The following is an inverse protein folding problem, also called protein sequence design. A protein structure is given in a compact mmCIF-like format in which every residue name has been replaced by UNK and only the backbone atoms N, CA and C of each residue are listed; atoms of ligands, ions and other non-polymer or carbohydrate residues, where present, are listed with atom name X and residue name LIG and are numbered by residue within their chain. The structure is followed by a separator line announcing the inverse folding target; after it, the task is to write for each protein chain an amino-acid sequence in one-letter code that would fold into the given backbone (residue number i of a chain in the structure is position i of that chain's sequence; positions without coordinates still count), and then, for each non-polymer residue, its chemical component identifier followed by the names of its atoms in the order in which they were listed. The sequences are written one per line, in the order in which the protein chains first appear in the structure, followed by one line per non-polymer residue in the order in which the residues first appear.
data_IF_148267329337
#
_entry.id   IF_148267329337
#
_cell.length_a   1.000
_cell.length_b   1.000
_cell.length_c   1.000
_cell.angle_alpha   90.00
_cell.angle_beta   90.00
_cell.angle_gamma   90.00
#
_symmetry.space_group_name_H-M   'P 1'
#
loop_
_entity.id
_entity.type
_entity.pdbx_description
1 polymer ?
#
# COMPACT_ATOMS: atom_id res chain seq x y z
N UNK A 1 -8.49 -22.82 -36.72
CA UNK A 1 -8.05 -23.14 -35.82
C UNK A 1 -8.99 -22.81 -34.21
N UNK A 2 -9.28 -21.40 -34.41
CA UNK A 2 -10.52 -21.02 -33.54
C UNK A 2 -12.15 -21.70 -33.73
N UNK A 3 -12.32 -22.58 -34.40
CA UNK A 3 -13.52 -23.54 -34.62
C UNK A 3 -13.50 -24.58 -33.90
N UNK A 4 -11.82 -25.10 -33.82
CA UNK A 4 -11.87 -26.15 -33.23
C UNK A 4 -11.46 -25.67 -31.28
N UNK A 5 -10.82 -24.61 -30.98
CA UNK A 5 -10.75 -24.09 -29.82
C UNK A 5 -11.85 -23.86 -29.16
N UNK A 6 -12.96 -23.09 -29.42
CA UNK A 6 -14.36 -23.10 -29.46
C UNK A 6 -15.11 -24.48 -28.70
N UNK A 7 -14.81 -25.85 -30.17
CA UNK A 7 -15.15 -26.98 -29.61
C UNK A 7 -14.90 -27.54 -28.79
N UNK A 8 -13.39 -27.93 -28.48
CA UNK A 8 -12.74 -28.88 -27.31
C UNK A 8 -12.84 -27.94 -26.30
N UNK A 9 -12.45 -27.08 -26.27
CA UNK A 9 -12.09 -25.99 -25.19
C UNK A 9 -13.07 -25.56 -24.27
N UNK A 10 -14.30 -25.20 -25.00
CA UNK A 10 -15.51 -24.94 -24.80
C UNK A 10 -15.63 -22.89 -25.13
N UNK A 11 -16.92 -22.46 -25.73
CA UNK A 11 -17.30 -21.09 -25.87
C UNK A 11 -17.19 -19.94 -24.63
N UNK A 12 -16.92 -20.55 -23.50
CA UNK A 12 -17.30 -20.01 -22.44
C UNK A 12 -18.16 -19.21 -22.24
N UNK A 13 -19.39 -19.41 -22.92
CA UNK A 13 -20.99 -18.60 -22.86
C UNK A 13 -22.04 -20.09 -23.37
N UNK A 14 -23.22 -20.03 -22.74
CA UNK A 14 -24.26 -20.31 -22.95
C UNK A 14 -24.71 -20.15 -24.27
N UNK A 15 -24.43 -19.29 -24.93
CA UNK A 15 -25.07 -18.31 -26.24
C UNK A 15 -24.44 -18.79 -27.24
N UNK A 16 -25.37 -19.41 -28.67
CA UNK A 16 -25.14 -20.52 -29.16
C UNK A 16 -24.77 -22.02 -28.95
N UNK A 17 -24.89 -22.52 -27.73
CA UNK A 17 -24.83 -23.78 -27.25
C UNK A 17 -26.02 -24.43 -27.84
N UNK A 18 -25.15 -25.35 -28.71
CA UNK A 18 -26.28 -26.56 -29.13
C UNK A 18 -27.00 -26.79 -27.95
N UNK A 19 -28.83 -27.41 -28.59
CA UNK A 19 -29.87 -27.66 -27.55
C UNK A 19 -30.38 -27.31 -26.82
N UNK A 20 -29.64 -25.51 -26.74
CA UNK A 20 -30.07 -24.59 -26.07
C UNK A 20 -31.35 -23.86 -26.47
N UNK A 21 -32.29 -23.66 -25.95
CA UNK A 21 -33.07 -22.87 -27.07
C UNK A 21 -33.15 -21.41 -26.40
N UNK A 22 -33.04 -20.35 -27.59
CA UNK A 22 -33.03 -18.91 -27.27
C UNK A 22 -33.73 -18.16 -26.14
N UNK A 23 -34.57 -18.93 -25.81
CA UNK A 23 -36.00 -18.78 -24.55
C UNK A 23 -35.51 -18.86 -23.47
N UNK A 24 -34.58 -20.15 -23.16
CA UNK A 24 -33.58 -19.97 -21.93
C UNK A 24 -32.21 -19.67 -21.42
N UNK A 25 -31.97 -18.56 -22.40
CA UNK A 25 -30.77 -18.03 -22.02
C UNK A 25 -31.13 -16.74 -21.06
N UNK A 26 -31.92 -16.04 -21.06
CA UNK A 26 -32.21 -15.22 -19.71
C UNK A 26 -32.50 -15.73 -18.70
N UNK A 27 -32.37 -17.04 -18.61
CA UNK A 27 -32.46 -17.80 -17.11
C UNK A 27 -31.19 -17.85 -16.48
N UNK A 28 -29.98 -18.04 -17.66
CA UNK A 28 -28.84 -18.19 -17.17
C UNK A 28 -27.73 -16.93 -17.30
N UNK A 29 -28.31 -15.79 -17.98
CA UNK A 29 -27.67 -14.65 -17.37
C UNK A 29 -27.43 -14.02 -16.63
N UNK A 30 -25.68 -13.67 -16.42
CA UNK A 30 -24.32 -13.65 -15.60
C UNK A 30 -24.62 -12.22 -15.28
N UNK A 31 -23.85 -11.74 -13.97
CA UNK A 31 -23.47 -10.53 -13.90
C UNK A 31 -22.43 -9.60 -14.78
N UNK A 32 -21.95 -10.40 -15.43
CA UNK A 32 -21.04 -9.69 -16.52
C UNK A 32 -20.90 -10.77 -17.76
N UNK A 33 -20.91 -10.32 -18.67
CA UNK A 33 -20.43 -11.38 -20.23
C UNK A 33 -19.64 -12.35 -20.13
N UNK A 34 -20.07 -13.65 -20.53
CA UNK A 34 -19.27 -14.79 -20.36
C UNK A 34 -18.36 -14.83 -21.28
N UNK A 35 -16.90 -15.61 -21.42
CA UNK A 35 -16.52 -15.87 -22.41
C UNK A 35 -16.07 -14.79 -23.72
N UNK A 36 -15.39 -14.73 -24.86
CA UNK A 36 -15.21 -13.93 -25.66
C UNK A 36 -16.13 -13.42 -26.16
N UNK A 37 -16.88 -14.41 -27.01
CA UNK A 37 -18.07 -13.90 -27.60
C UNK A 37 -19.23 -13.37 -27.17
N UNK A 38 -19.37 -13.56 -25.10
CA UNK A 38 -21.03 -13.54 -25.17
C UNK A 38 -21.08 -11.84 -24.99
N UNK A 39 -22.49 -12.07 -25.37
CA UNK A 39 -23.20 -10.06 -25.13
C UNK A 39 -24.36 -9.99 -23.98
N UNK A 40 -24.90 -10.99 -23.16
CA UNK A 40 -25.74 -10.96 -22.96
C UNK A 40 -25.31 -11.02 -21.01
N UNK A 41 -25.61 -10.24 -20.34
CA UNK A 41 -25.48 -9.94 -18.62
C UNK A 41 -27.09 -9.54 -18.20
N UNK A 42 -26.88 -9.70 -16.88
CA UNK A 42 -27.75 -8.67 -15.85
C UNK A 42 -27.68 -7.12 -15.95
N UNK A 43 -28.89 -6.96 -16.29
CA UNK A 43 -29.08 -5.25 -16.09
C UNK A 43 -28.51 -4.58 -14.58
N UNK A 44 -28.02 -3.11 -14.73
CA UNK A 44 -27.65 -2.75 -13.67
C UNK A 44 -29.53 -2.55 -12.47
N UNK A 45 -30.00 -2.41 -13.21
CA UNK A 45 -31.66 -1.93 -12.58
C UNK A 45 -32.14 -3.56 -11.79
N UNK A 46 -31.92 -4.74 -12.75
CA UNK A 46 -31.94 -6.02 -11.74
C UNK A 46 -31.18 -6.35 -10.82
N UNK A 47 -30.24 -5.76 -10.71
CA UNK A 47 -29.24 -5.83 -9.21
C UNK A 47 -30.38 -5.19 -8.29
N UNK A 48 -30.19 -3.94 -8.48
CA UNK A 48 -31.07 -2.88 -7.70
C UNK A 48 -32.55 -3.49 -7.25
N UNK A 49 -33.10 -3.99 -7.88
CA UNK A 49 -34.56 -3.85 -7.88
C UNK A 49 -34.51 -5.63 -7.06
N UNK A 50 -33.67 -6.25 -7.37
CA UNK A 50 -33.91 -7.72 -6.72
C UNK A 50 -33.36 -7.51 -4.74
N UNK A 51 -32.06 -6.50 -4.81
CA UNK A 51 -31.62 -6.17 -3.44
C UNK A 51 -32.86 -5.34 -2.97
N UNK A 52 -33.45 -4.75 -3.73
CA UNK A 52 -35.10 -3.69 -2.75
C UNK A 52 -36.09 -4.86 -2.74
N UNK A 53 -36.55 -6.27 -3.45
CA UNK A 53 -37.33 -6.99 -3.01
C UNK A 53 -36.87 -7.71 -2.06
N UNK A 54 -35.76 -7.95 -1.38
CA UNK A 54 -35.20 -8.14 -0.60
C UNK A 54 -34.82 -7.32 1.21
N UNK A 55 -34.64 -6.54 0.76
CA UNK A 55 -34.29 -5.59 1.67
C UNK A 55 -35.55 -5.06 2.87
N UNK A 56 -36.92 -5.25 3.01
CA UNK A 56 -37.80 -4.89 4.02
C UNK A 56 -37.53 -5.95 5.00
N UNK A 57 -37.23 -7.32 4.58
CA UNK A 57 -36.94 -8.58 5.35
C UNK A 57 -35.68 -8.64 6.23
N UNK A 58 -34.63 -7.52 5.85
CA UNK A 58 -33.33 -7.43 6.50
C UNK A 58 -33.16 -6.03 7.31
N UNK A 59 -32.89 -6.61 8.20
CA UNK A 59 -33.08 -5.49 9.58
C UNK A 59 -31.34 -5.06 9.08
N UNK A 60 -30.09 -5.27 8.53
CA UNK A 60 -29.11 -4.68 8.42
C UNK A 60 -28.79 -4.02 6.55
N UNK A 61 -27.90 -3.68 6.31
CA UNK A 61 -28.09 -3.85 4.90
C UNK A 61 -27.21 -5.07 3.82
N UNK A 62 -27.48 -5.00 2.72
CA UNK A 62 -27.16 -6.48 2.39
C UNK A 62 -25.91 -6.17 1.55
N UNK A 63 -25.13 -6.92 1.69
CA UNK A 63 -23.75 -7.21 0.99
C UNK A 63 -24.04 -7.56 -0.77
N UNK A 64 -24.12 -6.41 -1.43
CA UNK A 64 -23.84 -7.22 -3.07
C UNK A 64 -23.84 -6.15 -4.05
N UNK A 65 -22.46 -6.48 -4.48
CA UNK A 65 -22.13 -5.81 -5.65
C UNK A 65 -23.27 -5.46 -7.12
N UNK A 66 -23.51 -4.40 -7.28
CA UNK A 66 -24.13 -3.63 -8.61
C UNK A 66 -23.19 -3.69 -9.82
N UNK A 67 -23.40 -4.48 -10.54
CA UNK A 67 -22.42 -4.54 -11.95
C UNK A 67 -22.55 -3.80 -12.87
N UNK A 68 -21.52 -3.03 -13.16
CA UNK A 68 -22.07 -2.34 -14.26
C UNK A 68 -20.97 -2.45 -15.58
N UNK A 69 -21.41 -2.14 -16.46
CA UNK A 69 -20.32 -2.20 -17.68
C UNK A 69 -19.21 -1.90 -18.06
N UNK A 70 -18.12 -1.69 -18.84
CA UNK A 70 -17.18 -0.94 -18.82
C UNK A 70 -17.45 0.82 -19.36
N UNK A 71 -18.32 0.68 -20.47
CA UNK A 71 -18.44 1.65 -21.09
C UNK A 71 -19.90 2.56 -20.23
N UNK A 72 -19.72 2.27 -18.74
CA UNK A 72 -21.04 3.21 -17.95
C UNK A 72 -20.14 4.30 -17.36
N UNK A 73 -21.37 5.09 -18.06
CA UNK A 73 -21.01 6.88 -17.77
C UNK A 73 -21.21 6.88 -15.89
N UNK A 74 -20.55 8.21 -15.60
CA UNK A 74 -20.83 8.93 -14.39
C UNK A 74 -22.51 9.30 -14.13
N UNK A 75 -23.32 9.45 -15.09
CA UNK A 75 -24.68 9.48 -15.14
C UNK A 75 -25.25 8.63 -14.74
N UNK A 76 -24.73 6.91 -14.89
CA UNK A 76 -25.53 5.56 -14.85
C UNK A 76 -25.14 5.20 -13.68
N UNK A 77 -24.06 5.57 -13.18
CA UNK A 77 -23.82 5.76 -11.86
C UNK A 77 -24.97 6.51 -10.81
N UNK A 78 -24.65 7.46 -11.07
CA UNK A 78 -25.70 8.58 -10.58
C UNK A 78 -27.46 7.95 -10.25
N UNK A 79 -27.84 7.88 -12.03
CA UNK A 79 -29.04 6.75 -11.85
C UNK A 79 -29.03 5.79 -11.26
N UNK A 80 -27.98 4.86 -10.98
CA UNK A 80 -28.21 3.30 -10.28
C UNK A 80 -28.23 4.31 -8.63
N UNK A 81 -27.35 5.46 -7.89
CA UNK A 81 -27.51 5.49 -6.62
C UNK A 81 -29.09 6.37 -6.33
N UNK A 82 -29.60 6.96 -7.58
CA UNK A 82 -30.72 7.32 -7.15
C UNK A 82 -31.97 6.72 -6.95
N UNK A 83 -31.93 5.85 -8.21
CA UNK A 83 -32.72 4.48 -7.91
C UNK A 83 -32.81 3.60 -6.40
N UNK A 84 -31.80 3.07 -6.18
CA UNK A 84 -31.44 2.30 -4.92
C UNK A 84 -31.86 3.32 -4.06
N UNK A 85 -32.07 4.77 -3.64
CA UNK A 85 -32.14 5.80 -2.76
C UNK A 85 -33.80 5.35 -3.19
N UNK A 86 -34.76 5.56 -4.02
CA UNK A 86 -36.05 5.52 -3.93
C UNK A 86 -36.65 4.51 -3.70
N UNK A 87 -35.61 3.25 -3.82
CA UNK A 87 -36.44 1.65 -3.41
C UNK A 87 -35.68 1.65 -2.09
N UNK A 88 -35.53 2.45 -0.76
CA UNK A 88 -34.90 2.34 0.23
C UNK A 88 -33.54 1.24 1.03
N UNK A 89 -33.15 1.45 -0.32
CA UNK A 89 -31.60 0.60 -0.33
C UNK A 89 -31.02 1.20 1.04
N UNK A 90 -30.29 0.38 1.98
CA UNK A 90 -29.37 0.87 2.95
C UNK A 90 -28.37 0.87 2.42
N UNK A 91 -27.76 0.41 1.63
CA UNK A 91 -26.45 0.38 1.08
C UNK A 91 -26.09 0.26 -0.40
N UNK A 92 -25.21 0.92 -1.26
CA UNK A 92 -25.07 0.39 -2.70
C UNK A 92 -23.42 0.55 -2.72
N UNK A 93 -22.86 -0.89 -3.41
CA UNK A 93 -22.10 -1.09 -3.54
C UNK A 93 -21.98 -1.10 -5.22
N UNK A 94 -21.44 -0.28 -6.04
CA UNK A 94 -21.00 0.09 -7.58
C UNK A 94 -20.00 -0.93 -7.86
N UNK A 95 -19.83 -1.78 -8.53
CA UNK A 95 -18.51 -1.85 -9.31
C UNK A 95 -18.47 -2.11 -11.08
N UNK A 96 -17.97 -0.75 -11.57
CA UNK A 96 -17.79 -0.64 -13.03
C UNK A 96 -16.61 -1.86 -13.43
N UNK A 97 -16.82 -2.41 -14.63
CA UNK A 97 -16.06 -3.26 -14.79
C UNK A 97 -14.54 -2.57 -15.81
N UNK A 98 -13.44 -3.04 -15.34
CA UNK A 98 -11.96 -2.59 -16.06
C UNK A 98 -12.14 -0.67 -14.87
N UNK A 99 -12.75 -0.59 -13.80
CA UNK A 99 -12.51 0.19 -12.58
C UNK A 99 -11.52 -0.23 -11.77
N UNK A 100 -10.67 -1.20 -11.65
CA UNK A 100 -9.60 -1.67 -11.07
C UNK A 100 -8.77 -2.54 -11.83
N UNK A 101 -7.05 -1.88 -12.02
CA UNK A 101 -5.57 -2.35 -12.45
C UNK A 101 -5.61 -4.30 -12.24
N UNK A 102 -5.99 -4.35 -10.90
CA UNK A 102 -5.83 -5.96 -10.54
C UNK A 102 -7.28 -6.30 -10.39
N UNK A 103 -8.12 -6.71 -11.53
CA UNK A 103 -9.63 -7.62 -11.01
C UNK A 103 -9.39 -8.78 -11.48
N UNK A 104 -9.99 -9.82 -10.48
CA UNK A 104 -9.82 -11.60 -10.46
C UNK A 104 -10.59 -11.95 -12.29
N UNK A 105 -11.54 -10.83 -12.28
CA UNK A 105 -12.13 -11.40 -13.27
C UNK A 105 -12.08 -9.92 -14.07
N UNK A 106 -12.29 -10.15 -15.50
CA UNK A 106 -11.77 -8.76 -16.55
C UNK A 106 -13.00 -9.04 -17.72
N UNK A 107 -13.77 -8.31 -17.94
CA UNK A 107 -14.40 -9.19 -19.89
C UNK A 107 -13.80 -8.20 -20.44
N UNK A 108 -13.50 -7.10 -20.34
CA UNK A 108 -12.93 -6.22 -21.49
C UNK A 108 -11.67 -6.37 -21.70
N UNK A 109 -10.92 -7.62 -20.97
CA UNK A 109 -9.75 -7.85 -21.69
C UNK A 109 -9.55 -9.13 -23.29
N UNK A 110 -11.31 -9.50 -23.25
CA UNK A 110 -11.66 -10.55 -24.37
C UNK A 110 -12.08 -9.83 -25.63
N UNK A 111 -12.17 -8.38 -25.79
CA UNK A 111 -12.80 -8.07 -27.00
C UNK A 111 -11.84 -7.05 -27.87
N UNK A 112 -10.65 -6.59 -27.37
CA UNK A 112 -9.70 -6.35 -28.51
C UNK A 112 -9.19 -7.35 -29.64
N UNK A 113 -9.96 -6.60 -30.87
CA UNK A 113 -9.86 -7.12 -32.22
C UNK A 113 -8.23 -6.63 -32.98
N UNK A 114 -7.13 -7.37 -32.44
CA UNK A 114 -5.91 -7.33 -32.90
C UNK A 114 -5.59 -8.51 -33.13
N UNK A 115 -5.22 -9.04 -34.51
CA UNK A 115 -4.73 -10.31 -34.65
C UNK A 115 -3.11 -10.49 -34.14
N UNK A 116 -2.49 -9.26 -34.05
CA UNK A 116 -1.15 -9.16 -32.99
C UNK A 116 -1.37 -9.51 -31.60
N UNK A 117 -2.56 -9.19 -31.16
CA UNK A 117 -2.44 -9.52 -29.76
C UNK A 117 -2.43 -10.74 -29.42
N UNK A 118 -3.07 -11.88 -30.21
CA UNK A 118 -3.69 -13.38 -29.37
C UNK A 118 -2.71 -14.01 -29.45
N UNK A 119 -1.43 -14.23 -28.99
CA UNK A 119 -0.34 -14.80 -28.79
C UNK A 119 0.23 -14.66 -27.09
N UNK A 120 -0.01 -13.34 -27.27
CA UNK A 120 0.29 -12.58 -25.58
C UNK A 120 -1.04 -12.58 -24.81
N UNK A 121 -2.01 -12.62 -25.19
CA UNK A 121 -3.15 -12.55 -23.87
C UNK A 121 -3.37 -14.53 -23.21
N UNK A 122 -2.97 -15.61 -24.17
CA UNK A 122 -3.15 -16.70 -23.77
C UNK A 122 -1.63 -16.80 -22.83
N UNK A 123 -0.70 -15.90 -23.11
CA UNK A 123 0.44 -16.09 -22.25
C UNK A 123 0.16 -15.51 -20.68
N UNK A 124 -0.58 -14.02 -21.23
CA UNK A 124 -0.90 -13.55 -20.09
C UNK A 124 -2.18 -14.22 -18.96
N UNK A 125 -2.97 -15.10 -19.65
CA UNK A 125 -3.89 -15.67 -18.94
C UNK A 125 -3.52 -16.89 -18.06
N UNK A 126 -2.19 -17.57 -18.72
CA UNK A 126 -1.06 -18.44 -18.17
C UNK A 126 -0.65 -18.15 -16.65
N UNK A 127 -0.21 -16.54 -16.74
CA UNK A 127 0.77 -16.29 -16.37
C UNK A 127 0.34 -16.12 -14.59
N UNK A 128 0.98 -16.31 -13.37
CA UNK A 128 0.38 -15.96 -11.98
C UNK A 128 0.04 -14.40 -11.78
N UNK A 129 -1.16 -13.68 -11.11
CA UNK A 129 -1.56 -12.49 -11.01
C UNK A 129 -0.59 -11.78 -10.70
N UNK A 130 0.43 -11.40 -10.01
CA UNK A 130 1.41 -11.03 -9.54
C UNK A 130 2.49 -10.67 -11.26
N UNK A 131 2.77 -11.08 -12.19
CA UNK A 131 3.15 -10.73 -13.82
C UNK A 131 2.22 -10.14 -14.43
N UNK A 132 1.07 -10.08 -14.17
CA UNK A 132 0.15 -9.58 -15.15
C UNK A 132 -0.04 -8.37 -14.36
N UNK A 133 0.06 -7.61 -13.04
CA UNK A 133 0.31 -6.60 -12.50
C UNK A 133 1.60 -5.42 -12.62
N UNK A 134 2.28 -6.75 -13.45
CA UNK A 134 3.65 -5.95 -13.93
C UNK A 134 3.84 -5.09 -15.48
N UNK A 135 3.08 -6.12 -15.85
CA UNK A 135 3.30 -5.69 -17.77
C UNK A 135 2.10 -4.86 -17.68
N UNK A 136 1.17 -4.74 -16.88
CA UNK A 136 -0.23 -3.52 -16.45
C UNK A 136 0.92 -2.42 -16.47
N UNK A 137 1.60 -2.38 -15.66
CA UNK A 137 2.53 -1.21 -14.98
C UNK A 137 3.55 -0.43 -15.86
N UNK A 138 3.87 -1.34 -16.77
CA UNK A 138 4.86 -1.34 -18.14
C UNK A 138 4.19 -0.23 -19.50
N UNK A 139 3.33 -1.16 -19.79
CA UNK A 139 2.41 -0.45 -20.26
C UNK A 139 1.38 0.94 -20.15
N UNK A 140 1.14 1.07 -18.99
CA UNK A 140 0.63 2.66 -18.44
C UNK A 140 2.24 3.31 -18.58
N UNK A 141 3.39 3.18 -17.90
CA UNK A 141 4.58 3.80 -18.37
C UNK A 141 5.20 3.60 -19.43
N UNK A 142 4.61 2.80 -20.43
CA UNK A 142 4.90 3.35 -22.32
C UNK A 142 3.61 4.31 -22.78
N UNK A 143 2.68 3.94 -22.23
CA UNK A 143 1.42 5.28 -22.63
C UNK A 143 1.85 6.89 -21.88
N UNK A 144 2.59 6.95 -20.97
CA UNK A 144 3.29 7.83 -20.43
C UNK A 144 4.41 8.21 -21.07
N UNK A 145 5.04 7.64 -21.27
CA UNK A 145 6.41 7.82 -21.92
C UNK A 145 6.12 8.20 -23.57
N UNK A 146 5.34 7.77 -23.84
CA UNK A 146 5.01 7.76 -25.44
C UNK A 146 4.74 9.29 -25.68
N UNK A 147 4.36 9.79 -24.58
CA UNK A 147 3.52 11.34 -24.95
C UNK A 147 4.77 12.61 -24.67
N UNK A 148 5.79 12.31 -23.66
CA UNK A 148 6.42 13.57 -23.88
C UNK A 148 8.04 12.75 -22.93
N UNK A 149 9.05 12.05 -23.78
CA UNK A 149 10.18 12.04 -23.53
C UNK A 149 11.27 13.15 -23.23
N UNK A 150 11.18 13.67 -21.95
CA UNK A 150 12.02 15.22 -21.31
C UNK A 150 12.90 14.31 -21.71
N UNK A 151 14.02 14.99 -22.29
CA UNK A 151 15.43 15.21 -21.77
C UNK A 151 15.84 15.54 -20.33
N UNK A 152 16.55 14.83 -19.72
CA UNK A 152 16.38 15.27 -18.53
C UNK A 152 17.08 16.30 -17.77
N UNK A 153 15.95 17.22 -17.30
CA UNK A 153 16.32 19.00 -17.38
C UNK A 153 17.23 18.97 -15.61
N UNK A 154 18.49 19.37 -15.69
CA UNK A 154 19.45 19.68 -15.07
C UNK A 154 19.00 20.72 -13.99
N UNK A 155 19.02 20.24 -12.56
CA UNK A 155 18.82 21.54 -11.98
C UNK A 155 20.05 23.03 -11.82
N UNK A 156 19.86 23.83 -11.48
CA UNK A 156 21.21 24.95 -11.26
C UNK A 156 21.66 24.59 -9.82
N UNK A 157 23.17 24.50 -10.07
CA UNK A 157 24.27 24.75 -9.40
C UNK A 157 23.74 25.60 -7.69
N UNK A 158 22.78 26.02 -7.68
CA UNK A 158 21.92 27.00 -6.69
C UNK A 158 20.83 27.08 -6.57
N UNK A 159 20.07 26.17 -5.80
CA UNK A 159 19.09 25.71 -5.81
C UNK A 159 18.10 26.53 -4.19
N UNK A 160 16.55 26.51 -4.85
CA UNK A 160 16.00 26.93 -3.39
C UNK A 160 15.30 25.97 -3.03
N UNK A 161 14.53 25.52 -1.64
CA UNK A 161 13.72 24.71 -1.34
C UNK A 161 14.01 24.99 0.31
N UNK A 162 12.99 23.70 1.43
CA UNK A 162 12.93 23.98 2.78
C UNK A 162 13.41 22.55 3.08
N UNK A 163 13.84 22.96 4.30
CA UNK A 163 13.89 21.51 5.06
C UNK A 163 12.96 21.68 6.24
N UNK A 164 12.45 20.79 6.06
CA UNK A 164 11.30 19.79 7.19
C UNK A 164 11.81 18.98 8.24
N UNK A 165 11.79 19.40 10.08
CA UNK A 165 12.05 18.24 10.40
C UNK A 165 10.56 18.16 10.98
N UNK A 166 10.54 16.42 10.99
CA UNK A 166 9.26 16.01 12.09
C UNK A 166 9.86 15.03 12.48
N UNK A 167 8.73 14.27 13.45
CA UNK A 167 9.07 12.84 14.54
C UNK A 167 8.12 11.95 13.85
N UNK A 168 8.54 10.86 13.16
CA UNK A 168 7.13 9.95 12.90
C UNK A 168 7.61 8.67 13.27
N UNK A 169 6.53 8.61 14.89
CA UNK A 169 6.06 7.27 15.56
C UNK A 169 7.68 7.24 16.41
N UNK A 170 8.11 7.87 17.16
CA UNK A 170 9.47 8.46 17.59
C UNK A 170 10.56 8.38 17.06
N UNK A 171 10.82 8.64 15.72
CA UNK A 171 12.01 8.50 14.65
C UNK A 171 12.11 9.85 14.14
N UNK A 172 13.29 10.36 13.85
CA UNK A 172 14.01 12.01 13.57
C UNK A 172 14.03 11.63 12.42
N UNK A 173 13.00 12.37 10.80
CA UNK A 173 13.31 12.50 9.97
C UNK A 173 13.33 13.96 9.66
N UNK A 174 14.29 14.14 8.69
CA UNK A 174 14.66 15.48 8.04
C UNK A 174 13.91 15.38 6.21
N UNK A 175 13.39 16.07 6.31
CA UNK A 175 12.96 15.67 4.57
C UNK A 175 13.47 17.22 3.67
N UNK A 176 14.48 17.36 3.23
CA UNK A 176 14.94 18.58 2.30
C UNK A 176 14.83 18.09 1.11
N UNK A 177 14.03 19.49 0.35
CA UNK A 177 13.74 19.86 -1.20
C UNK A 177 14.81 20.43 -2.03
N UNK A 178 14.54 20.48 -3.50
CA UNK A 178 15.17 21.45 -3.90
C UNK A 178 14.28 21.73 -5.23
N UNK A 179 14.27 22.89 -5.53
CA UNK A 179 13.23 23.60 -6.49
C UNK A 179 13.98 23.66 -7.81
N UNK A 180 13.25 23.81 -9.24
CA UNK A 180 13.48 24.58 -10.04
C UNK A 180 13.71 25.97 -9.91
N UNK A 181 13.86 26.79 -11.09
CA UNK A 181 13.98 28.15 -11.12
C UNK A 181 12.11 28.39 -11.22
N UNK A 182 11.71 27.84 -11.79
CA UNK A 182 9.84 27.98 -11.77
C UNK A 182 9.21 27.34 -10.12
N UNK A 183 10.09 26.99 -9.50
CA UNK A 183 9.17 26.50 -8.30
C UNK A 183 8.28 25.30 -8.22
N UNK A 184 9.13 24.46 -9.25
CA UNK A 184 8.41 22.88 -9.17
C UNK A 184 9.40 21.98 -8.63
N UNK A 185 9.32 20.96 -7.81
CA UNK A 185 10.07 20.23 -6.99
C UNK A 185 10.87 19.07 -8.13
N UNK A 186 12.11 19.45 -7.87
CA UNK A 186 13.11 18.77 -8.77
C UNK A 186 14.25 17.47 -8.05
N UNK A 187 13.72 17.89 -6.80
CA UNK A 187 14.76 17.16 -5.99
C UNK A 187 13.96 16.56 -4.33
N UNK A 188 14.40 15.34 -3.70
CA UNK A 188 14.11 15.44 -2.19
C UNK A 188 15.21 14.84 -1.89
N UNK A 189 15.25 14.67 -0.49
CA UNK A 189 16.30 13.78 0.30
C UNK A 189 15.74 13.62 1.91
N UNK A 190 16.09 12.20 2.10
CA UNK A 190 15.44 12.01 3.36
C UNK A 190 16.68 11.80 4.49
N UNK A 191 16.44 12.44 5.18
CA UNK A 191 17.63 12.22 6.26
C UNK A 191 17.17 11.30 7.52
N UNK A 192 17.47 10.90 8.41
CA UNK A 192 17.24 10.01 9.69
C UNK A 192 18.36 10.04 11.02
N UNK A 193 17.99 9.95 11.62
CA UNK A 193 19.18 9.71 13.26
C UNK A 193 18.85 8.89 14.03
N UNK A 194 19.41 7.78 14.23
CA UNK A 194 19.64 6.51 15.35
C UNK A 194 18.42 5.20 14.40
N UNK A 195 18.47 5.19 12.85
CA UNK A 195 17.93 3.96 11.94
C UNK A 195 19.66 2.89 11.98
N UNK A 196 18.99 1.97 11.53
CA UNK A 196 20.14 0.91 11.23
C UNK A 196 20.45 1.38 9.73
N UNK A 197 22.13 0.78 9.62
CA UNK A 197 22.62 1.27 8.71
C UNK A 197 21.76 1.19 7.26
N UNK A 198 21.74 -0.43 7.32
CA UNK A 198 20.65 -0.51 6.29
C UNK A 198 19.05 0.32 5.58
N UNK A 199 18.61 0.55 6.62
CA UNK A 199 17.47 1.24 6.19
C UNK A 199 17.54 3.19 5.89
N UNK A 200 18.71 3.52 6.23
CA UNK A 200 19.30 4.75 5.76
C UNK A 200 19.36 4.94 4.62
N UNK A 201 20.93 3.58 4.23
CA UNK A 201 20.97 3.22 2.82
C UNK A 201 19.49 3.13 1.94
N UNK A 202 19.09 2.41 1.99
CA UNK A 202 17.65 2.39 1.17
C UNK A 202 16.54 3.59 1.17
N UNK A 203 16.67 4.50 2.18
CA UNK A 203 16.18 5.64 1.78
C UNK A 203 16.51 7.05 1.50
N UNK A 204 17.75 6.50 1.43
CA UNK A 204 18.80 7.31 0.53
C UNK A 204 18.91 7.33 -0.86
N UNK A 205 18.98 5.99 -1.12
CA UNK A 205 18.79 5.51 -2.54
C UNK A 205 16.94 5.72 -3.01
N UNK A 206 16.18 5.55 -2.39
CA UNK A 206 14.62 6.09 -2.44
C UNK A 206 14.61 7.14 -3.18
N UNK A 207 15.18 8.45 -1.87
CA UNK A 207 14.94 9.71 -2.31
C UNK A 207 15.80 10.16 -4.03
N UNK A 208 16.97 9.38 -3.67
CA UNK A 208 17.86 9.59 -5.43
C UNK A 208 16.78 8.93 -6.75
N UNK A 209 16.04 8.10 -6.42
CA UNK A 209 15.51 7.41 -7.32
C UNK A 209 14.47 8.49 -7.90
N UNK A 210 13.38 8.60 -6.67
CA UNK A 210 12.36 9.39 -7.06
C UNK A 210 13.19 11.31 -7.44
N UNK A 211 14.36 11.60 -6.99
CA UNK A 211 14.65 12.74 -7.46
C UNK A 211 15.18 12.95 -9.15
N UNK A 212 15.29 11.86 -9.68
CA UNK A 212 15.93 11.21 -10.72
C UNK A 212 14.75 11.16 -11.90
N UNK A 213 13.49 10.63 -11.37
CA UNK A 213 12.35 10.66 -12.11
C UNK A 213 11.59 12.18 -12.07
N UNK A 214 11.49 12.86 -11.01
CA UNK A 214 11.32 14.27 -11.04
C UNK A 214 12.11 14.89 -12.10
N UNK A 215 13.36 14.89 -12.54
CA UNK A 215 14.29 15.41 -13.25
C UNK A 215 13.93 14.94 -14.63
N UNK A 216 13.57 13.66 -14.75
CA UNK A 216 12.72 13.48 -16.86
C UNK A 216 11.49 13.15 -16.37
N UNK A 217 10.46 14.25 -15.93
CA UNK A 217 9.28 14.97 -15.85
C UNK A 217 8.25 13.89 -15.58
N UNK A 218 8.73 13.23 -14.46
CA UNK A 218 7.64 12.50 -14.44
C UNK A 218 6.79 13.35 -13.09
N UNK A 219 5.24 13.76 -13.24
CA UNK A 219 4.40 14.57 -12.02
C UNK A 219 4.57 13.93 -10.58
N UNK A 220 4.53 14.91 -9.83
CA UNK A 220 4.66 14.87 -8.53
C UNK A 220 3.25 13.73 -8.16
N UNK A 221 2.22 14.11 -8.17
CA UNK A 221 1.15 13.90 -8.53
C UNK A 221 0.95 12.26 -8.91
N UNK A 222 1.69 11.70 -9.66
CA UNK A 222 1.36 9.94 -9.16
C UNK A 222 2.54 9.55 -8.16
N UNK A 223 3.50 10.09 -7.96
CA UNK A 223 4.46 9.69 -7.00
C UNK A 223 3.47 9.76 -5.54
N UNK A 224 2.36 10.60 -5.69
CA UNK A 224 2.06 11.30 -4.29
C UNK A 224 0.88 10.21 -4.35
N UNK A 225 0.18 9.53 -5.46
CA UNK A 225 -0.75 8.64 -5.52
C UNK A 225 -0.63 7.16 -5.42
N UNK A 226 0.88 6.70 -5.71
CA UNK A 226 1.56 5.65 -5.99
C UNK A 226 2.06 5.18 -3.81
N UNK A 227 2.32 6.54 -3.43
CA UNK A 227 3.06 6.45 -2.05
C UNK A 227 2.33 6.82 -0.66
N UNK A 228 1.42 7.56 -0.69
CA UNK A 228 0.49 7.88 -0.05
C UNK A 228 -0.28 6.10 0.96
N UNK A 229 -0.77 6.17 2.36
CA UNK A 229 -1.46 5.49 2.91
C UNK A 229 -0.41 3.99 2.92
N UNK A 230 0.73 3.92 2.06
CA UNK A 230 1.85 2.50 2.30
C UNK A 230 2.10 2.39 3.72
N UNK A 231 1.62 1.19 4.00
CA UNK A 231 1.68 1.03 5.40
C UNK A 231 3.53 0.09 5.59
N UNK A 232 4.36 0.74 6.88
CA UNK A 232 5.51 0.37 6.79
C UNK A 232 6.13 0.74 7.87
N UNK A 233 6.82 0.26 9.16
CA UNK A 233 7.33 0.62 10.51
C UNK A 233 8.45 1.59 9.68
N UNK A 234 8.84 3.19 9.84
CA UNK A 234 8.22 3.25 11.57
C UNK A 234 7.15 3.94 10.72
N UNK A 235 5.88 3.76 12.13
CA UNK A 235 4.89 4.41 11.49
C UNK A 235 3.81 4.83 12.99
N UNK A 236 3.18 5.82 13.10
CA UNK A 236 2.66 6.34 13.92
C UNK A 236 2.28 7.98 13.89
N UNK A 237 2.05 8.70 15.26
CA UNK A 237 2.43 10.46 15.70
C UNK A 237 3.21 11.16 15.06
N UNK A 238 2.75 12.07 14.58
CA UNK A 238 3.70 12.89 13.91
C UNK A 238 3.90 13.85 14.85
N UNK A 239 5.31 14.22 15.39
CA UNK A 239 5.73 15.15 15.47
C UNK A 239 6.43 16.65 15.12
N UNK A 240 5.69 17.94 14.80
CA UNK A 240 6.76 18.80 14.40
C UNK A 240 6.58 19.10 12.87
N UNK A 241 5.35 18.78 12.36
CA UNK A 241 4.50 19.57 11.32
C UNK A 241 3.06 19.54 12.12
N UNK A 242 2.46 20.97 11.14
CA UNK A 242 1.60 21.31 11.37
C UNK A 242 -0.05 21.13 10.73
N UNK A 243 0.43 20.08 10.03
CA UNK A 243 -0.68 19.83 9.22
C UNK A 243 -1.11 18.44 9.05
N UNK A 244 0.29 17.18 9.38
CA UNK A 244 -0.38 16.16 9.29
C UNK A 244 0.56 15.46 10.67
N UNK A 245 -0.87 15.16 11.55
CA UNK A 245 -0.60 14.80 13.10
C UNK A 245 -0.43 13.46 12.70
N UNK A 246 -0.56 12.24 12.06
CA UNK A 246 -0.38 11.10 11.92
C UNK A 246 -0.30 9.98 10.55
N UNK A 247 1.09 9.13 10.50
CA UNK A 247 0.86 8.63 9.67
C UNK A 247 1.21 7.54 9.64
N UNK A 248 0.72 6.75 8.34
CA UNK A 248 1.21 5.17 8.52
C UNK A 248 2.28 4.42 7.97
N UNK A 249 3.38 5.64 7.75
CA UNK A 249 4.98 5.81 7.53
C UNK A 249 5.28 6.72 7.23
N UNK A 250 6.91 6.40 7.06
CA UNK A 250 7.79 7.22 6.69
C UNK A 250 7.73 8.23 5.64
N UNK A 251 7.49 7.23 4.47
CA UNK A 251 7.24 7.71 2.73
C UNK A 251 5.69 8.32 3.06
N UNK A 252 4.62 7.59 2.84
CA UNK A 252 3.65 8.27 3.35
C UNK A 252 3.57 9.85 4.15
N UNK A 253 4.11 10.11 5.01
CA UNK A 253 4.16 11.12 5.46
C UNK A 253 5.32 11.99 4.77
N UNK A 254 6.36 11.58 4.02
CA UNK A 254 6.52 12.74 3.11
C UNK A 254 6.02 13.23 2.17
N UNK A 255 5.28 11.77 1.23
CA UNK A 255 4.83 12.10 0.05
C UNK A 255 3.28 13.30 0.12
N UNK A 256 2.49 12.93 1.42
CA UNK A 256 1.36 13.92 2.45
C UNK A 256 2.53 15.33 2.13
N UNK A 257 3.32 15.42 3.04
CA UNK A 257 3.89 16.78 2.99
C UNK A 257 4.02 17.32 1.48
N UNK A 258 4.45 16.46 0.65
CA UNK A 258 5.20 17.13 -0.56
C UNK A 258 3.91 17.57 -1.31
N UNK A 259 2.46 16.30 -1.34
CA UNK A 259 0.98 17.40 -1.86
C UNK A 259 0.47 18.30 -1.21
N UNK A 260 0.48 18.48 0.13
CA UNK A 260 0.35 19.55 1.12
C UNK A 260 1.13 20.82 0.27
N UNK A 261 2.32 20.83 0.27
CA UNK A 261 3.40 22.19 -0.05
C UNK A 261 3.08 22.58 -1.34
N UNK A 262 3.34 21.26 -2.50
CA UNK A 262 3.72 21.64 -3.64
C UNK A 262 2.45 21.59 -4.39
N UNK A 263 1.42 20.75 -4.50
CA UNK A 263 0.39 20.54 -5.25
C UNK A 263 -1.11 21.49 -4.22
N UNK A 264 -0.91 21.40 -3.43
CA UNK A 264 -2.35 21.95 -2.45
C UNK A 264 -3.22 21.19 -2.48
N UNK A 265 -3.03 19.66 -1.67
CA UNK A 265 -3.93 18.84 -2.12
C UNK A 265 -4.52 18.79 0.01
N UNK A 266 -4.99 19.46 0.44
CA UNK A 266 -5.27 19.74 1.62
C UNK A 266 -6.24 18.73 2.15
N UNK A 267 -6.71 17.85 1.51
CA UNK A 267 -7.36 16.24 1.55
C UNK A 267 -6.58 15.23 2.50
N UNK A 268 -5.29 15.76 2.09
CA UNK A 268 -4.14 14.43 3.07
C UNK A 268 -4.02 15.21 4.28
N UNK A 269 -4.29 16.25 4.01
CA UNK A 269 -4.37 17.03 5.52
C UNK A 269 -4.95 16.66 7.06
N UNK A 270 -4.46 16.55 7.83
CA UNK A 270 -5.09 16.40 9.11
C UNK A 270 -5.72 17.17 9.63
N UNK A 271 -5.29 18.73 9.61
CA UNK A 271 -5.78 19.80 10.00
C UNK A 271 -5.23 20.78 8.70
N UNK A 272 -6.08 21.34 8.57
CA UNK A 272 -6.58 21.95 7.35
C UNK A 272 -5.10 23.27 7.47
N UNK A 273 -4.58 23.81 6.17
CA UNK A 273 -2.84 24.58 6.55
C UNK A 273 -4.23 25.91 6.31
N UNK A 274 -5.46 26.21 6.25
CA UNK A 274 -6.29 27.34 5.88
C UNK A 274 -6.33 28.05 7.41
N UNK A 275 -6.59 27.00 8.64
CA UNK A 275 -7.14 27.11 9.85
C UNK A 275 -5.71 27.41 10.79
N UNK A 276 -4.57 27.26 10.08
CA UNK A 276 -3.27 26.91 11.24
C UNK A 276 -3.08 28.32 10.91
N UNK A 277 -3.14 29.22 10.18
CA UNK A 277 -3.08 30.90 9.88
C UNK A 277 -4.02 31.90 11.29
N UNK A 278 -5.30 31.21 11.22
CA UNK A 278 -6.40 32.00 12.29
C UNK A 278 -6.25 31.63 13.71
N UNK A 279 -4.95 31.36 14.18
CA UNK A 279 -5.33 31.25 15.99
C UNK A 279 -4.29 32.08 16.33
N UNK A 280 -4.92 33.38 17.00
CA UNK A 280 -4.50 34.25 18.20
C UNK A 280 -5.65 35.34 17.50
N UNK A 281 -7.15 35.16 17.23
CA UNK A 281 -8.09 36.05 17.28
C UNK A 281 -9.05 35.61 16.87
N UNK A 282 -10.23 34.87 17.75
CA UNK A 282 -11.40 34.22 17.51
C UNK A 282 -12.21 34.98 16.42
N UNK A 283 -12.40 34.36 15.08
CA UNK A 283 -13.47 35.07 14.00
C UNK A 283 -14.32 35.42 15.20
N UNK A 284 -14.75 36.91 15.18
CA UNK A 284 -15.90 37.43 15.36
C UNK A 284 -17.47 36.74 14.64
N UNK A 285 -18.62 36.56 15.51
CA UNK A 285 -19.87 36.22 15.32
C UNK A 285 -20.05 36.69 14.24
N UNK A 286 -19.98 36.32 12.93
CA UNK A 286 -20.01 36.69 11.40
C UNK A 286 -20.69 35.66 10.90
N UNK A 287 -20.79 34.75 10.85
CA UNK A 287 -21.43 33.35 10.19
C UNK A 287 -22.08 32.63 11.51
N UNK A 288 -23.23 33.09 11.94
CA UNK A 288 -24.40 32.71 13.19
C UNK A 288 -25.75 32.93 12.64
N UNK A 289 -25.99 32.28 10.94
CA UNK A 289 -27.48 32.05 11.04
C UNK A 289 -27.73 30.71 11.16
N UNK A 290 -27.77 30.22 12.63
CA UNK A 290 -28.32 29.44 13.19
C UNK A 290 -29.93 29.81 12.91
N UNK A 291 -31.04 28.64 12.56
CA UNK A 291 -32.07 28.57 12.49
C UNK A 291 -32.82 28.88 13.73
N UNK A 292 -32.86 30.05 14.26
CA UNK A 292 -33.42 30.37 15.64
C UNK A 292 -34.51 29.57 15.49
N UNK A 293 -34.62 28.23 16.77
CA UNK A 293 -36.18 27.64 17.14
C UNK A 293 -36.56 28.98 17.94
N UNK A 294 -38.15 29.14 17.24
CA UNK A 294 -38.96 29.57 18.17
C UNK A 294 -39.33 28.81 19.53
N UNK A 295 -38.96 28.44 20.62
CA UNK A 295 -39.77 28.02 21.84
C UNK A 295 -38.26 28.39 23.17
N UNK A 296 -39.15 28.63 23.81
CA UNK A 296 -38.91 28.83 25.18
C UNK A 296 -37.70 29.68 25.56
N UNK A 297 -37.68 31.01 25.70
CA UNK A 297 -37.78 31.32 27.37
C UNK A 297 -37.79 33.46 27.13
N UNK A 298 -38.96 33.58 27.71
CA UNK A 298 -39.25 35.00 27.61
C UNK A 298 -38.89 35.58 29.39
N UNK A 299 -37.63 36.84 29.15
CA UNK A 299 -37.78 37.76 29.94
C UNK A 299 -36.31 38.27 30.55
N UNK A 300 -35.11 38.21 29.62
CA UNK A 300 -33.96 38.66 30.37
C UNK A 300 -33.05 38.95 29.36
N UNK A 301 -33.16 40.29 29.51
CA UNK A 301 -31.92 41.15 28.58
C UNK A 301 -30.70 40.95 29.34
N UNK A 302 -29.46 41.03 29.15
CA UNK A 302 -28.26 40.43 29.15
C UNK A 302 -27.30 41.86 29.08
N UNK A 303 -27.04 42.96 29.49
CA UNK A 303 -26.65 44.19 28.30
C UNK A 303 -24.78 43.65 28.78
N UNK A 304 -24.36 43.71 27.82
CA UNK A 304 -22.70 43.89 27.18
C UNK A 304 -21.91 45.21 27.61
N UNK A 305 -21.28 45.28 29.21
CA UNK A 305 -20.62 46.49 29.30
C UNK A 305 -19.36 46.46 28.26
N UNK A 306 -19.11 47.35 27.08
CA UNK A 306 -17.74 47.38 27.22
C UNK A 306 -16.96 48.86 27.83
N UNK A 307 -15.56 48.55 28.13
CA UNK A 307 -15.10 49.81 28.86
C UNK A 307 -13.37 49.52 28.28
N UNK A 308 -13.15 50.74 27.74
CA UNK A 308 -11.83 50.61 27.22
C UNK A 308 -10.82 50.80 28.65
N UNK A 309 -9.37 50.95 28.75
CA UNK A 309 -8.78 50.90 29.63
C UNK A 309 -8.27 51.84 30.52
N UNK A 310 -6.99 52.00 30.83
CA UNK A 310 -6.89 51.22 32.38
C UNK A 310 -6.77 52.47 33.82
N UNK A 311 -6.21 52.21 34.95
CA UNK A 311 -5.85 52.64 35.83
C UNK A 311 -4.75 51.77 36.80
N UNK A 312 -3.56 52.45 36.96
CA UNK A 312 -2.46 51.94 37.61
C UNK A 312 -2.40 51.51 38.90
N UNK A 313 -1.63 51.29 38.94
CA UNK A 313 -0.69 50.86 40.88
C UNK A 313 0.65 50.29 40.70
N UNK A 314 1.21 51.00 41.22
CA UNK A 314 2.96 51.39 41.33
C UNK A 314 3.30 50.48 42.56
N UNK A 315 4.55 49.90 42.06
CA UNK A 315 5.63 49.29 43.31
C UNK A 315 6.45 48.29 42.67
N UNK A 316 7.98 49.03 42.23
CA UNK A 316 9.21 49.27 43.23
C UNK A 316 9.64 48.02 44.06
N UNK A 317 10.83 47.40 43.84
CA UNK A 317 12.21 48.06 43.45
C UNK A 317 13.56 47.08 43.09
N UNK A 318 13.99 47.63 42.30
CA UNK A 318 15.60 47.40 42.63
C UNK A 318 16.69 45.90 42.46
N UNK A 319 17.83 46.22 41.48
CA UNK A 319 19.10 45.39 41.36
C UNK A 319 18.40 45.05 39.96
N UNK A 320 20.47 44.45 39.07
CA UNK A 320 20.79 45.49 38.38
C UNK A 320 21.98 44.99 37.47
N UNK A 321 22.54 45.87 36.98
CA UNK A 321 23.36 45.65 35.48
C UNK A 321 24.66 45.65 36.39
N UNK A 322 25.32 44.51 35.93
CA UNK A 322 27.01 44.82 35.24
C UNK A 322 27.28 43.40 33.97
N UNK A 323 28.10 43.98 33.26
CA UNK A 323 28.82 43.28 32.07
C UNK A 323 30.23 44.01 32.31
N UNK A 324 32.04 43.26 31.27
CA UNK A 324 31.86 41.87 31.27
C UNK A 324 33.39 41.43 31.33
N UNK A 325 33.89 40.09 31.12
CA UNK A 325 34.97 40.14 30.55
C UNK A 325 36.19 39.61 31.54
N UNK A 326 37.11 38.51 31.01
CA UNK A 326 37.21 37.39 29.89
C UNK A 326 38.15 36.10 30.02
N UNK A 327 38.64 35.75 29.56
CA UNK A 327 39.81 34.57 28.98
C UNK A 327 39.99 32.90 29.70
N UNK A 328 40.08 32.36 28.88
CA UNK A 328 41.19 31.52 27.95
C UNK A 328 40.97 30.07 27.16
N UNK A 329 41.62 29.89 26.37
CA UNK A 329 41.72 28.74 25.51
C UNK A 329 42.86 27.42 26.07
N UNK A 330 42.71 26.43 25.98
CA UNK A 330 43.65 25.94 24.96
C UNK A 330 43.37 24.38 24.25
N UNK A 331 43.97 24.26 22.77
CA UNK A 331 44.48 23.47 22.14
C UNK A 331 44.21 21.83 22.08
N UNK A 332 44.35 21.13 20.69
CA UNK A 332 44.36 19.87 20.27
C UNK A 332 45.41 19.04 20.98
N UNK A 333 45.59 17.45 21.13
CA UNK A 333 46.54 16.84 20.93
C UNK A 333 45.57 15.42 19.84
N UNK A 334 46.68 14.98 19.38
CA UNK A 334 47.10 13.65 18.13
C UNK A 334 47.03 12.37 19.02
N UNK A 335 46.75 11.08 18.80
CA UNK A 335 46.85 9.93 19.01
C UNK A 335 46.46 9.03 18.22
N UNK A 336 46.50 8.24 17.38
CA UNK A 336 46.98 6.83 16.85
C UNK A 336 47.14 5.49 17.91
N UNK A 337 45.88 4.74 17.96
CA UNK A 337 46.25 3.01 18.48
C UNK A 337 45.38 2.12 17.60
N UNK A 338 46.19 1.39 16.89
CA UNK A 338 45.35 -0.15 16.63
C UNK A 338 44.90 -0.79 17.42
N UNK A 339 43.53 -1.51 17.79
CA UNK A 339 43.61 -3.06 18.21
C UNK A 339 43.30 -3.99 17.21
N UNK A 340 44.14 -4.58 17.48
CA UNK A 340 43.81 -6.09 16.53
C UNK A 340 42.69 -6.85 16.77
N UNK A 341 41.91 -7.54 15.64
CA UNK A 341 40.82 -8.70 16.09
C UNK A 341 41.61 -9.84 16.62
N UNK A 342 41.27 -10.10 17.30
CA UNK A 342 40.89 -11.28 17.97
C UNK A 342 39.48 -12.51 17.85
N UNK A 343 39.62 -13.63 17.30
CA UNK A 343 38.06 -14.69 16.74
C UNK A 343 37.32 -14.82 17.57
N UNK A 344 36.11 -15.11 17.35
CA UNK A 344 34.60 -15.36 18.35
C UNK A 344 34.87 -16.79 18.46
N UNK A 345 34.71 -17.09 19.26
CA UNK A 345 34.21 -18.94 19.57
C UNK A 345 33.57 -18.68 20.62
N UNK A 346 33.35 -18.07 21.85
CA UNK A 346 32.36 -18.11 23.05
C UNK A 346 31.54 -17.64 23.14
N UNK A 347 30.93 -16.18 22.05
CA UNK A 347 29.88 -15.54 22.59
C UNK A 347 29.00 -16.44 21.65
N UNK A 348 29.42 -16.99 20.72
CA UNK A 348 28.35 -18.12 20.04
C UNK A 348 27.91 -19.37 20.13
N UNK A 349 28.75 -19.68 21.27
CA UNK A 349 28.20 -21.02 22.53
C UNK A 349 27.16 -20.79 23.68
N UNK A 350 27.37 -19.63 24.29
CA UNK A 350 25.74 -18.73 24.85
C UNK A 350 25.01 -18.63 24.72
N UNK A 351 25.05 -17.88 23.35
CA UNK A 351 23.94 -17.39 22.89
C UNK A 351 22.70 -19.19 22.28
N UNK A 352 23.57 -20.17 21.68
CA UNK A 352 22.76 -20.99 21.39
C UNK A 352 22.49 -22.25 22.60
N UNK A 353 22.99 -21.89 24.07
CA UNK A 353 22.77 -22.68 25.37
C UNK A 353 21.34 -21.66 26.14
N UNK A 354 21.42 -20.80 25.90
CA UNK A 354 20.45 -19.79 26.50
C UNK A 354 18.53 -20.00 25.52
N UNK A 355 19.00 -19.93 24.38
CA UNK A 355 18.00 -20.28 23.38
C UNK A 355 17.39 -21.64 23.42
N UNK A 356 18.14 -22.50 24.09
CA UNK A 356 17.78 -24.29 23.88
C UNK A 356 16.82 -24.37 25.56
N UNK A 357 17.58 -23.87 26.41
CA UNK A 357 17.26 -23.69 28.08
C UNK A 357 15.87 -22.33 27.92
N UNK A 358 15.48 -21.64 26.93
CA UNK A 358 14.63 -20.77 27.30
C UNK A 358 13.46 -21.46 26.33
N UNK A 359 14.05 -22.31 25.38
CA UNK A 359 12.77 -23.12 24.74
C UNK A 359 12.32 -24.35 25.32
N UNK A 360 13.26 -25.00 26.44
CA UNK A 360 12.57 -26.19 27.70
C UNK A 360 11.50 -25.89 28.93
N UNK A 361 11.86 -24.17 28.60
CA UNK A 361 10.95 -23.54 29.91
C UNK A 361 9.75 -22.95 29.46
N UNK A 362 9.74 -22.51 27.99
CA UNK A 362 8.33 -22.21 27.58
C UNK A 362 7.40 -23.67 27.30
N UNK A 363 8.34 -24.97 27.01
CA UNK A 363 7.23 -26.10 26.72
C UNK A 363 6.49 -26.42 28.33
N UNK A 364 7.82 -26.48 29.43
CA UNK A 364 7.36 -26.70 30.58
C UNK A 364 6.21 -25.95 30.90
N UNK A 365 6.08 -24.27 30.78
CA UNK A 365 5.27 -22.75 31.66
C UNK A 365 3.59 -23.61 30.20
N UNK A 366 3.73 -24.02 29.06
CA UNK A 366 2.58 -24.66 28.46
C UNK A 366 1.98 -26.00 29.28
N UNK A 367 2.65 -26.64 29.70
CA UNK A 367 2.35 -27.87 30.21
C UNK A 367 1.70 -27.74 31.58
N UNK A 368 1.76 -26.58 32.40
CA UNK A 368 1.24 -26.70 33.68
C UNK A 368 -0.14 -25.70 33.40
N UNK A 369 -0.05 -25.06 32.22
CA UNK A 369 -1.39 -23.87 31.94
C UNK A 369 -3.12 -24.91 31.95
N UNK A 370 -2.54 -26.39 31.21
CA UNK A 370 -4.03 -27.01 31.43
C UNK A 370 -3.96 -28.25 31.97
N UNK A 371 -5.23 -28.14 33.22
CA UNK A 371 -5.86 -28.53 34.18
C UNK A 371 -6.72 -30.00 32.98
N UNK A 372 -6.63 -31.56 33.45
CA UNK A 372 -7.53 -32.29 32.52
C UNK A 372 -9.00 -32.17 32.57
N UNK A 373 -9.83 -31.68 31.74
CA UNK A 373 -11.25 -31.57 32.17
C UNK A 373 -11.50 -32.82 31.43
N UNK A 374 -11.79 -33.48 32.58
CA UNK A 374 -13.26 -34.33 32.63
C UNK A 374 -14.21 -34.63 31.51
N UNK A 375 -14.15 -34.61 30.67
CA UNK A 375 -15.27 -35.33 29.65
C UNK A 375 -14.66 -36.53 28.32
N UNK A 376 -14.67 -37.82 28.24
CA UNK A 376 -14.66 -38.30 27.44
C UNK A 376 -14.91 -38.22 26.11
N UNK A 377 -14.30 -38.10 25.14
CA UNK A 377 -14.57 -37.70 23.61
C UNK A 377 -13.05 -38.20 22.45
N UNK A 378 -12.78 -39.47 21.94
CA UNK A 378 -11.97 -39.58 21.72
C UNK A 378 -11.73 -39.19 19.97
N UNK A 379 -10.63 -37.93 20.21
CA UNK A 379 -10.31 -36.76 18.68
C UNK A 379 -8.92 -36.36 19.16
N UNK A 380 -7.56 -36.79 18.83
CA UNK A 380 -6.64 -35.45 18.94
C UNK A 380 -6.78 -34.05 18.72
N UNK A 381 -6.75 -33.39 19.57
CA UNK A 381 -5.87 -31.83 18.96
C UNK A 381 -5.62 -31.47 17.66
N UNK A 382 -5.73 -31.10 17.04
CA UNK A 382 -4.84 -30.70 15.71
C UNK A 382 -3.38 -30.28 15.54
N UNK A 383 -3.15 -29.48 16.88
CA UNK A 383 -1.41 -28.78 17.62
C UNK A 383 -0.59 -29.82 17.84
N UNK A 384 -0.85 -31.21 18.46
CA UNK A 384 -0.49 -32.51 18.41
C UNK A 384 0.46 -33.03 17.51
N UNK A 385 -0.58 -33.02 15.90
CA UNK A 385 -0.21 -33.78 14.79
C UNK A 385 1.15 -33.49 14.35
N UNK A 386 1.40 -32.15 14.63
CA UNK A 386 2.88 -31.50 13.81
C UNK A 386 4.28 -31.74 14.57
N UNK A 387 4.25 -32.82 15.87
CA UNK A 387 5.37 -32.84 16.26
C UNK A 387 5.92 -34.62 16.59
N UNK A 388 4.98 -35.22 15.33
CA UNK A 388 4.73 -37.03 15.59
C UNK A 388 6.43 -37.29 14.99
N UNK A 389 6.41 -38.49 15.26
CA UNK A 389 7.45 -39.31 14.54
C UNK A 389 7.33 -39.85 13.58
N UNK A 390 6.07 -39.61 12.89
CA UNK A 390 5.79 -39.69 11.52
C UNK A 390 5.91 -38.59 10.71
N UNK A 391 5.61 -37.56 10.96
CA UNK A 391 6.05 -36.11 10.40
C UNK A 391 7.31 -35.88 10.05
N UNK A 392 8.49 -36.28 11.18
CA UNK A 392 9.86 -36.56 10.88
C UNK A 392 10.20 -37.71 10.08
N UNK A 393 9.83 -38.73 9.50
CA UNK A 393 9.66 -40.04 8.74
C UNK A 393 9.19 -39.28 7.69
N UNK A 394 8.05 -38.39 7.03
CA UNK A 394 7.94 -37.89 6.02
C UNK A 394 8.60 -36.95 5.88
N UNK A 395 9.19 -36.01 6.61
CA UNK A 395 9.77 -34.74 6.08
C UNK A 395 11.32 -35.81 5.48
N UNK A 396 11.99 -37.17 6.49
CA UNK A 396 13.27 -37.28 5.34
C UNK A 396 13.33 -38.03 4.18
N UNK A 397 11.50 -38.97 4.20
CA UNK A 397 10.93 -39.11 2.81
C UNK A 397 11.34 -38.39 1.88
N UNK A 398 10.63 -36.88 1.92
CA UNK A 398 10.64 -35.74 1.36
C UNK A 398 11.79 -35.24 0.99
N UNK A 399 13.09 -35.71 1.63
CA UNK A 399 14.52 -35.04 1.43
C UNK A 399 15.37 -35.84 0.58
N UNK A 400 14.97 -37.15 0.61
CA UNK A 400 15.40 -37.88 -0.56
C UNK A 400 14.72 -38.33 -1.86
N UNK A 401 13.25 -37.74 -1.76
CA UNK A 401 13.11 -37.69 -3.13
C UNK A 401 13.30 -36.90 -3.48
N UNK A 402 13.63 -35.39 -2.60
CA UNK A 402 14.72 -34.29 -3.50
C UNK A 402 15.69 -34.49 -3.79
N UNK A 403 16.75 -35.13 -3.17
CA UNK A 403 17.90 -35.26 -3.59
C UNK A 403 18.00 -36.13 -4.63
N UNK A 404 17.23 -37.15 -5.04
CA UNK A 404 17.49 -38.03 -5.88
C UNK A 404 16.83 -37.07 -7.35
N UNK A 405 15.93 -36.24 -7.18
CA UNK A 405 15.49 -35.07 -8.42
C UNK A 405 16.73 -34.23 -8.91
N UNK A 406 17.00 -33.56 -7.88
CA UNK A 406 19.00 -33.23 -8.20
C UNK A 406 19.51 -33.75 -8.69
N UNK A 407 20.09 -35.02 -8.65
CA UNK A 407 20.97 -35.99 -9.05
C UNK A 407 20.33 -36.42 -10.73
N UNK A 408 18.98 -35.87 -10.10
CA UNK A 408 18.92 -36.74 -12.08
C UNK A 408 18.90 -34.93 -13.20
N UNK A 409 18.55 -34.29 -12.66
CA UNK A 409 18.77 -32.70 -13.03
C UNK A 409 20.39 -32.59 -13.29
N UNK A 410 21.30 -32.85 -12.11
CA UNK A 410 22.33 -32.91 -12.98
C UNK A 410 23.28 -33.43 -14.16
N UNK A 411 22.72 -35.07 -13.83
CA UNK A 411 22.96 -36.08 -14.83
C UNK A 411 22.48 -35.21 -16.09
N UNK A 412 21.26 -34.74 -16.63
CA UNK A 412 20.64 -33.91 -17.57
C UNK A 412 21.02 -32.67 -18.19
N UNK A 413 22.13 -32.18 -17.44
CA UNK A 413 23.44 -31.14 -17.60
C UNK A 413 22.76 -29.90 -17.16
N UNK A 414 22.09 -29.88 -16.06
CA UNK A 414 21.72 -28.44 -15.11
C UNK A 414 22.52 -28.28 -13.78
N UNK A 415 22.23 -27.42 -13.29
CA UNK A 415 23.47 -27.17 -12.18
C UNK A 415 22.84 -28.25 -11.30
N UNK A 416 21.95 -28.41 -10.93
CA UNK A 416 21.37 -28.56 -9.92
C UNK A 416 20.79 -27.83 -9.05
N UNK A 417 21.00 -26.60 -8.92
CA UNK A 417 20.16 -25.82 -7.89
C UNK A 417 18.84 -25.43 -8.02
N UNK A 418 17.79 -25.45 -6.74
CA UNK A 418 16.17 -25.80 -6.91
C UNK A 418 16.05 -24.10 -7.15
N UNK A 419 15.00 -23.44 -8.40
CA UNK A 419 14.50 -22.83 -8.73
C UNK A 419 13.94 -22.28 -7.14
N UNK A 420 13.77 -21.02 -7.00
CA UNK A 420 13.04 -20.00 -5.76
C UNK A 420 11.60 -20.44 -5.94
N UNK A 421 11.29 -19.67 -7.19
CA UNK A 421 10.22 -19.15 -7.38
C UNK A 421 9.58 -21.04 -7.75
N UNK A 422 9.62 -21.63 -8.78
CA UNK A 422 8.97 -23.14 -8.91
C UNK A 422 9.14 -24.65 -8.73
N UNK A 423 9.91 -24.77 -7.81
CA UNK A 423 11.19 -25.47 -6.63
C UNK A 423 11.44 -26.30 -7.93
N UNK A 424 11.24 -26.38 -9.20
CA UNK A 424 11.96 -27.49 -10.26
C UNK A 424 13.75 -27.19 -9.73
N UNK A 425 14.36 -28.28 -10.33
CA UNK A 425 15.63 -28.24 -10.25
C UNK A 425 16.67 -27.99 -11.87
N UNK A 426 15.72 -27.42 -12.87
CA UNK A 426 16.21 -27.26 -14.54
C UNK A 426 17.17 -26.05 -14.49
N UNK A 427 17.79 -25.84 -13.73
CA UNK A 427 18.36 -24.43 -13.40
C UNK A 427 19.76 -24.46 -14.28
N UNK A 428 19.84 -23.24 -15.16
CA UNK A 428 21.30 -23.63 -16.10
C UNK A 428 21.54 -22.38 -16.11
N UNK A 429 23.18 -22.33 -15.97
CA UNK A 429 24.35 -21.33 -16.13
C UNK A 429 23.97 -20.00 -16.98
N UNK A 430 23.55 -18.98 -17.10
CA UNK A 430 23.47 -17.56 -17.86
C UNK A 430 24.53 -17.21 -17.66
N UNK A 431 25.43 -16.91 -17.61
CA UNK A 431 26.52 -15.81 -17.43
C UNK A 431 27.11 -16.26 -15.80
N UNK A 432 27.00 -15.18 -15.26
CA UNK A 432 27.36 -15.05 -13.40
C UNK A 432 26.32 -15.92 -13.03
N UNK A 433 25.06 -15.85 -13.47
CA UNK A 433 23.64 -16.11 -13.10
C UNK A 433 22.87 -17.31 -13.71
N UNK A 434 21.80 -18.03 -12.79
CA UNK A 434 21.43 -19.12 -13.32
C UNK A 434 19.80 -18.95 -13.62
N UNK A 435 19.37 -19.38 -15.12
CA UNK A 435 18.06 -19.32 -15.10
C UNK A 435 17.41 -20.70 -15.66
N UNK A 436 16.08 -20.49 -14.51
CA UNK A 436 15.21 -21.73 -14.79
C UNK A 436 14.07 -21.91 -16.15
N UNK A 437 15.22 -23.15 -17.02
CA UNK A 437 14.14 -23.37 -17.97
C UNK A 437 12.71 -23.42 -18.11
N UNK A 438 12.17 -23.91 -17.14
CA UNK A 438 10.44 -24.26 -16.64
C UNK A 438 10.12 -22.83 -16.43
N UNK A 439 10.43 -22.09 -15.59
CA UNK A 439 9.51 -21.09 -15.48
C UNK A 439 10.35 -19.46 -15.49
N UNK A 440 11.44 -19.43 -16.02
CA UNK A 440 12.01 -18.22 -16.80
C UNK A 440 12.65 -17.51 -16.20
N UNK A 441 12.77 -18.09 -14.92
CA UNK A 441 12.79 -17.36 -13.44
C UNK A 441 14.76 -17.22 -13.56
N UNK A 442 15.50 -16.07 -13.28
CA UNK A 442 16.37 -15.76 -12.96
C UNK A 442 17.24 -15.56 -11.52
N UNK A 443 18.31 -16.01 -10.94
CA UNK A 443 18.98 -16.28 -9.80
C UNK A 443 19.13 -14.73 -9.21
N UNK A 444 18.40 -14.11 -9.49
CA UNK A 444 18.59 -12.42 -8.71
C UNK A 444 20.19 -11.53 -9.99
N UNK A 445 20.23 -11.94 -11.09
CA UNK A 445 20.47 -10.82 -12.13
C UNK A 445 19.64 -10.90 -13.06
N UNK A 446 19.30 -9.08 -12.90
CA UNK A 446 18.86 -8.69 -14.11
C UNK A 446 19.55 -8.40 -15.20
#
# INVERSE_FOLDING_TARGET
IEAANIHICGAMTLEGAPHLKEEHLPVFDCASPCGKIGKRYLSVESHIRMMAAAQPFISGAISKTINMPNEATVEDCKAAYMLSWKLALKANALYRDGSKLSQPLNASLLSDDNEEADDLVEELVAAPNAARAAVMTEKIVERIVERVVRDRERLPNRRKGYTQKAMVGGHKVYLRTGEFDDGRLGEIFIDMHKEGAAFRAMMNNFAIAISLGLQYGVPLEEYVEAFTFVKFEPAGMVIGNEAIKTATSIIDYVFRELAISYLGRNDLAHVDPSEISNTSLGRGMSEGRLPVSKGLTRGQTFKVVGGSEPKGFAGGAAGEKSSPRPNAAPSAFSGSNVLSLKPASEDTLAYKRDYEERSKGLAEEIADENPPDLFESNEPSETTALFSDKAQADASAAKAVAASRRQKAIMQGYTGNMCSECQNFTMVRNGTCEKCDTCGSTSGCS
#
